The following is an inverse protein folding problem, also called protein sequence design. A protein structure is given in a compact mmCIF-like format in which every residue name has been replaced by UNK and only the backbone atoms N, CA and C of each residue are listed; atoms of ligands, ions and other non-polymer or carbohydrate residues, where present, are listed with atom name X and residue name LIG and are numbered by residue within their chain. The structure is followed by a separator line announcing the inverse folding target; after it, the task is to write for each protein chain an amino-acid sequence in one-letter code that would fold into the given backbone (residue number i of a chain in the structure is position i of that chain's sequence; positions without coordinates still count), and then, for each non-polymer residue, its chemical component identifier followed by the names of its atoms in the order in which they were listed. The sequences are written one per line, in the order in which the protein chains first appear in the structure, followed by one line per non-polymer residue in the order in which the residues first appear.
data_IF_236236880774
#
_entry.id   IF_236236880774
#
_cell.length_a   1.000
_cell.length_b   1.000
_cell.length_c   1.000
_cell.angle_alpha   90.00
_cell.angle_beta   90.00
_cell.angle_gamma   90.00
#
_symmetry.space_group_name_H-M   'P 1'
#
loop_
_entity.id
_entity.type
_entity.pdbx_description
1 polymer ?
#
# COMPACT_ATOMS: atom_id res chain seq x y z
N UNK A 1 -21.13 34.51 35.27
CA UNK A 1 -19.82 35.43 35.83
C UNK A 1 -18.80 35.58 35.03
N UNK A 2 -18.37 36.35 34.73
CA UNK A 2 -17.46 37.07 33.57
C UNK A 2 -16.27 35.96 33.59
N UNK A 3 -15.65 35.34 34.25
CA UNK A 3 -14.81 34.30 34.31
C UNK A 3 -14.86 32.94 33.37
N UNK A 4 -16.23 32.63 33.33
CA UNK A 4 -16.63 31.52 32.46
C UNK A 4 -16.95 31.73 31.59
N UNK A 5 -17.36 32.78 30.95
CA UNK A 5 -17.15 33.51 29.53
C UNK A 5 -15.82 33.25 29.02
N UNK A 6 -14.55 33.91 29.82
CA UNK A 6 -13.38 34.03 28.93
C UNK A 6 -12.38 32.53 29.15
N UNK A 7 -13.18 31.57 30.07
CA UNK A 7 -12.85 30.13 30.25
C UNK A 7 -13.31 29.73 28.51
N UNK A 8 -14.45 29.68 28.34
CA UNK A 8 -15.19 29.52 27.50
C UNK A 8 -14.32 29.61 25.50
N UNK A 9 -14.22 31.21 26.08
CA UNK A 9 -13.20 31.69 24.60
C UNK A 9 -11.87 31.18 24.63
N UNK A 10 -11.69 30.49 25.78
CA UNK A 10 -10.15 30.21 25.84
C UNK A 10 -10.65 29.16 25.27
N UNK A 11 -11.12 27.81 25.44
CA UNK A 11 -11.25 26.53 24.98
C UNK A 11 -12.15 26.51 23.71
N UNK A 12 -12.62 27.36 23.35
CA UNK A 12 -13.04 27.70 21.92
C UNK A 12 -11.92 28.44 20.94
N UNK A 13 -10.63 28.96 21.27
CA UNK A 13 -9.36 29.37 20.44
C UNK A 13 -8.50 28.03 20.17
N UNK A 14 -8.37 27.30 21.29
CA UNK A 14 -7.76 25.96 21.42
C UNK A 14 -8.72 25.02 20.41
N UNK A 15 -9.70 24.99 20.44
CA UNK A 15 -10.65 23.92 19.18
C UNK A 15 -9.93 24.25 18.18
N UNK A 16 -10.16 25.82 17.81
CA UNK A 16 -10.07 26.65 16.51
C UNK A 16 -8.17 26.21 16.28
N UNK A 17 -7.56 26.49 16.92
CA UNK A 17 -6.19 25.99 16.58
C UNK A 17 -6.09 25.25 16.18
N UNK A 18 -6.37 23.82 17.60
CA UNK A 18 -5.97 22.46 17.37
C UNK A 18 -6.86 21.61 15.78
N UNK A 19 -8.17 22.38 15.76
CA UNK A 19 -8.30 21.52 14.23
C UNK A 19 -7.76 22.61 13.09
N UNK A 20 -6.93 23.51 13.27
CA UNK A 20 -6.57 24.03 12.07
C UNK A 20 -5.52 23.66 12.08
N UNK A 21 -4.48 23.00 13.33
CA UNK A 21 -3.37 22.54 13.12
C UNK A 21 -3.30 20.88 12.51
N UNK A 22 -4.29 19.93 12.91
CA UNK A 22 -5.25 18.88 11.88
C UNK A 22 -5.17 19.02 10.81
N UNK A 23 -5.96 20.10 10.05
CA UNK A 23 -6.28 20.41 8.84
C UNK A 23 -5.23 20.85 8.15
N UNK A 24 -3.92 21.11 8.63
CA UNK A 24 -2.73 21.63 7.59
C UNK A 24 -1.56 19.87 7.92
N UNK A 25 -1.97 19.40 8.20
CA UNK A 25 -1.43 18.02 8.21
C UNK A 25 -1.27 17.26 6.83
N UNK A 26 0.44 16.79 6.80
CA UNK A 26 -0.07 15.71 5.58
C UNK A 26 -0.71 14.78 5.81
N UNK A 27 -2.07 14.41 4.72
CA UNK A 27 -2.45 13.29 4.36
C UNK A 27 -1.84 11.88 4.07
N UNK A 28 -0.77 11.72 3.42
CA UNK A 28 0.27 10.90 2.85
C UNK A 28 1.33 10.04 4.10
N UNK A 29 0.97 9.01 3.91
CA UNK A 29 2.17 7.95 4.89
C UNK A 29 2.62 7.47 4.18
N UNK A 30 3.91 6.61 4.83
CA UNK A 30 4.63 5.98 3.82
C UNK A 30 5.11 4.55 5.01
N UNK A 31 4.99 3.36 4.17
CA UNK A 31 5.16 1.97 5.40
C UNK A 31 6.26 0.94 4.49
N UNK A 32 7.66 0.69 5.09
CA UNK A 32 8.91 0.70 4.64
C UNK A 32 8.68 -0.65 5.55
N UNK A 33 9.12 -1.82 4.98
CA UNK A 33 9.31 -3.53 5.38
C UNK A 33 10.55 -3.82 4.84
N UNK A 34 11.64 -4.14 5.52
CA UNK A 34 12.78 -4.73 5.06
C UNK A 34 12.90 -6.47 5.76
N UNK A 35 13.65 -7.49 4.81
CA UNK A 35 13.56 -8.85 4.69
C UNK A 35 14.64 -9.29 4.01
N UNK A 36 15.60 -9.73 4.90
CA UNK A 36 17.27 -10.59 4.53
C UNK A 36 16.63 -11.97 3.93
N UNK A 37 16.81 -12.51 2.69
CA UNK A 37 16.73 -13.74 1.97
C UNK A 37 18.14 -14.28 1.65
N UNK A 38 18.00 -15.01 2.51
CA UNK A 38 19.41 -16.39 1.68
C UNK A 38 19.82 -16.68 0.12
N UNK A 39 19.30 -16.03 -1.00
CA UNK A 39 18.86 -16.28 -2.14
C UNK A 39 19.03 -15.11 -3.30
N UNK A 40 19.96 -15.72 -4.34
CA UNK A 40 20.18 -14.35 -5.27
C UNK A 40 19.01 -13.52 -5.47
N UNK A 41 19.29 -12.04 -5.52
CA UNK A 41 18.06 -11.10 -5.55
C UNK A 41 17.36 -11.80 -7.34
N UNK A 42 17.87 -12.22 -8.22
CA UNK A 42 16.84 -12.54 -9.37
C UNK A 42 16.03 -13.42 -9.17
N UNK A 43 16.25 -14.58 -7.88
CA UNK A 43 15.19 -15.37 -7.80
C UNK A 43 14.12 -14.90 -6.97
N UNK A 44 14.40 -13.93 -6.29
CA UNK A 44 13.54 -13.24 -5.13
C UNK A 44 13.06 -12.42 -6.56
N UNK A 45 13.39 -11.26 -6.84
CA UNK A 45 12.62 -10.63 -8.14
C UNK A 45 11.91 -11.25 -9.00
N UNK A 46 12.49 -12.56 -9.84
CA UNK A 46 11.87 -13.04 -10.44
C UNK A 46 10.31 -13.74 -9.99
N UNK A 47 10.51 -14.12 -8.60
CA UNK A 47 9.36 -14.52 -7.88
C UNK A 47 7.69 -12.93 -7.74
N UNK A 48 9.04 -11.69 -7.01
CA UNK A 48 7.87 -10.86 -7.08
C UNK A 48 7.58 -10.25 -8.42
N UNK A 49 7.95 -10.22 -9.67
CA UNK A 49 7.35 -9.46 -10.51
C UNK A 49 6.71 -10.25 -11.06
N UNK A 50 6.06 -11.68 -10.88
CA UNK A 50 5.79 -12.49 -11.58
C UNK A 50 3.86 -12.65 -10.61
N UNK A 51 2.96 -12.03 -10.77
CA UNK A 51 1.68 -12.45 -9.58
C UNK A 51 1.16 -13.89 -10.06
N UNK A 52 1.54 -15.08 -11.08
CA UNK A 52 1.63 -15.95 -10.55
C UNK A 52 2.19 -16.78 -9.34
N UNK A 53 2.99 -16.11 -8.63
CA UNK A 53 4.03 -16.78 -7.92
C UNK A 53 3.40 -16.43 -6.63
N UNK A 54 2.30 -15.51 -6.39
CA UNK A 54 1.93 -14.35 -5.25
C UNK A 54 0.91 -15.53 -4.67
N UNK A 55 0.21 -16.16 -5.59
CA UNK A 55 -1.22 -17.47 -4.66
C UNK A 55 0.00 -17.98 -3.47
N UNK A 56 1.01 -17.83 -3.34
CA UNK A 56 1.96 -18.49 -2.16
C UNK A 56 2.15 -17.48 -1.05
N UNK A 57 1.94 -16.89 -1.26
CA UNK A 57 2.17 -15.91 -0.27
C UNK A 57 1.25 -14.55 -0.13
N UNK A 58 -0.03 -14.94 -0.64
CA UNK A 58 -0.92 -13.60 -0.98
C UNK A 58 -1.53 -13.23 0.39
N UNK A 59 -1.24 -12.19 0.69
CA UNK A 59 -1.36 -11.21 2.18
C UNK A 59 -2.78 -11.09 2.07
N UNK A 60 -3.63 -10.91 1.13
CA UNK A 60 -5.06 -11.28 1.01
C UNK A 60 -5.44 -12.42 0.97
N UNK A 61 -5.16 -13.19 0.92
CA UNK A 61 -5.48 -15.01 1.17
C UNK A 61 -5.47 -15.03 2.14
N UNK A 62 -3.93 -14.72 2.47
CA UNK A 62 -3.74 -15.45 4.40
C UNK A 62 -4.69 -14.42 5.18
N UNK A 63 -5.09 -13.20 4.97
CA UNK A 63 -6.04 -12.67 6.16
C UNK A 63 -7.45 -13.09 5.96
N UNK A 64 -8.25 -13.61 4.43
CA UNK A 64 -9.37 -14.03 4.44
C UNK A 64 -9.21 -15.30 3.09
N UNK A 65 -9.53 -16.90 3.72
CA UNK A 65 -9.24 -17.53 2.43
C UNK A 65 -10.02 -17.97 1.09
N UNK A 66 -11.54 -16.99 1.52
CA UNK A 66 -12.61 -17.04 0.49
C UNK A 66 -12.10 -15.81 -0.34
N UNK A 67 -11.33 -15.05 -0.45
CA UNK A 67 -10.37 -13.92 -1.28
C UNK A 67 -10.32 -15.15 -2.85
N UNK A 68 -10.74 -13.96 -3.65
CA UNK A 68 -10.77 -14.79 -5.27
C UNK A 68 -9.96 -14.07 -5.39
N UNK A 69 -8.70 -14.39 -6.06
CA UNK A 69 -7.92 -14.24 -6.76
C UNK A 69 -8.39 -14.19 -7.93
N UNK A 70 -7.94 -12.92 -8.97
CA UNK A 70 -8.19 -12.88 -10.73
C UNK A 70 -7.08 -12.77 -11.63
N UNK A 71 -6.42 -13.26 -12.16
CA UNK A 71 -4.69 -13.09 -12.31
C UNK A 71 -5.27 -12.10 -14.29
N UNK A 72 -4.47 -10.93 -14.49
CA UNK A 72 -4.87 -10.46 -15.73
C UNK A 72 -3.91 -11.30 -16.99
N UNK A 73 -4.34 -11.40 -18.18
CA UNK A 73 -4.05 -11.55 -19.14
C UNK A 73 -2.33 -11.82 -19.33
N UNK A 74 -1.58 -10.47 -18.58
CA UNK A 74 -0.51 -10.43 -18.58
C UNK A 74 -0.34 -10.42 -16.85
N UNK A 75 0.75 -11.43 -16.27
CA UNK A 75 0.90 -11.35 -15.19
C UNK A 75 2.18 -11.38 -14.92
N UNK A 76 3.06 -11.10 -15.76
CA UNK A 76 4.77 -10.48 -15.13
C UNK A 76 5.29 -9.46 -16.43
N UNK A 77 6.10 -8.83 -15.41
CA UNK A 77 6.75 -7.61 -16.11
C UNK A 77 5.39 -6.03 -15.96
N UNK A 78 5.87 -5.42 -17.04
CA UNK A 78 5.50 -4.20 -17.20
C UNK A 78 3.78 -4.15 -17.25
N UNK A 79 3.15 -3.68 -17.17
CA UNK A 79 1.95 -4.06 -17.22
C UNK A 79 0.67 -5.45 -16.48
N UNK A 80 1.98 -6.15 -16.17
CA UNK A 80 1.48 -7.34 -15.03
C UNK A 80 0.60 -7.04 -14.23
N UNK A 81 -0.49 -7.67 -14.14
CA UNK A 81 -1.60 -7.45 -13.20
C UNK A 81 -2.13 -8.32 -12.30
N UNK A 82 -3.19 -8.37 -11.53
CA UNK A 82 -3.81 -9.22 -10.66
C UNK A 82 -4.97 -8.41 -10.03
N UNK A 83 -5.93 -8.79 -9.95
CA UNK A 83 -6.89 -8.50 -8.56
C UNK A 83 -7.70 -9.48 -7.83
N UNK A 84 -8.36 -8.84 -6.86
CA UNK A 84 -8.54 -9.57 -6.03
C UNK A 84 -10.06 -9.83 -5.15
N UNK A 85 -10.68 -9.93 -4.89
CA UNK A 85 -12.42 -9.85 -4.58
C UNK A 85 -13.09 -10.25 -3.62
N UNK A 86 -13.26 -10.22 -1.71
CA UNK A 86 -13.09 -10.67 -1.18
C UNK A 86 -14.13 -10.27 -0.02
N UNK A 87 -15.14 -10.40 1.10
CA UNK A 87 -15.93 -9.70 2.37
C UNK A 87 -15.40 -7.92 2.30
N UNK A 88 -14.10 -7.71 2.48
CA UNK A 88 -14.08 -6.38 3.23
C UNK A 88 -13.48 -5.78 1.95
N UNK A 89 -13.78 -5.92 0.62
CA UNK A 89 -13.45 -5.55 -0.37
C UNK A 89 -12.76 -6.26 -1.65
N UNK A 90 -12.48 -5.09 -3.23
CA UNK A 90 -11.57 -5.57 -4.36
C UNK A 90 -10.76 -4.58 -4.36
N UNK A 91 -9.59 -5.28 -4.73
CA UNK A 91 -8.47 -4.29 -5.32
C UNK A 91 -7.95 -5.04 -6.46
N UNK A 92 -7.06 -4.28 -6.98
CA UNK A 92 -6.20 -4.51 -8.21
C UNK A 92 -4.91 -3.95 -7.67
N UNK A 93 -3.34 -4.74 -8.42
CA UNK A 93 -2.35 -4.36 -8.16
C UNK A 93 -1.90 -4.42 -10.04
N UNK A 94 -0.99 -3.69 -10.38
CA UNK A 94 -0.40 -3.10 -11.91
C UNK A 94 1.24 -3.06 -11.39
N UNK A 95 2.08 -3.81 -12.42
CA UNK A 95 3.55 -3.10 -12.90
C UNK A 95 3.22 -2.04 -13.44
N UNK A 96 3.89 -1.17 -13.06
CA UNK A 96 4.25 0.33 -14.29
C UNK A 96 5.63 0.01 -14.40
N UNK A 97 6.63 -0.04 -13.83
CA UNK A 97 8.01 -0.14 -14.39
C UNK A 97 8.76 -1.11 -13.14
N UNK A 98 10.11 -1.74 -14.23
CA UNK A 98 10.97 -2.22 -13.42
C UNK A 98 12.31 -2.09 -13.84
N UNK A 99 13.33 -2.52 -12.81
CA UNK A 99 14.71 -1.99 -13.29
C UNK A 99 15.08 -3.64 -13.28
N UNK A 100 15.76 -4.31 -13.84
CA UNK A 100 15.93 -6.04 -13.78
C UNK A 100 16.65 -6.38 -12.61
N UNK A 101 16.24 -7.26 -11.86
CA UNK A 101 17.01 -7.92 -10.66
C UNK A 101 17.08 -6.69 -9.40
N UNK A 102 16.54 -5.07 -9.53
CA UNK A 102 16.90 -4.44 -8.93
C UNK A 102 15.89 -3.65 -7.85
N UNK A 103 14.79 -3.47 -9.18
CA UNK A 103 13.65 -2.83 -8.28
C UNK A 103 12.05 -3.05 -9.45
N UNK A 104 11.74 -2.51 -8.71
CA UNK A 104 9.63 -3.05 -8.94
C UNK A 104 9.34 -1.46 -8.51
N UNK A 105 8.36 -1.22 -9.21
CA UNK A 105 6.89 -0.18 -9.28
C UNK A 105 5.79 -0.83 -9.76
N UNK A 106 4.97 -0.54 -8.27
CA UNK A 106 3.55 -0.90 -8.90
C UNK A 106 2.52 -0.24 -8.28
N UNK A 107 1.36 0.04 -8.94
CA UNK A 107 0.21 0.64 -8.69
C UNK A 107 -0.36 -0.59 -7.71
N UNK A 108 -1.43 0.10 -6.66
CA UNK A 108 -2.35 -0.04 -5.87
C UNK A 108 -3.73 -0.10 -5.71
N UNK A 109 -4.52 -0.10 -6.59
CA UNK A 109 -5.82 0.10 -6.55
C UNK A 109 -6.79 -0.76 -5.39
N UNK A 110 -7.37 0.05 -4.65
CA UNK A 110 -8.47 -0.18 -3.79
C UNK A 110 -9.65 0.39 -3.79
N UNK A 111 -10.51 -0.33 -3.96
CA UNK A 111 -12.18 -0.20 -4.31
C UNK A 111 -11.92 1.12 -5.02
N UNK A 112 -12.79 1.94 -4.64
CA UNK A 112 -12.58 3.37 -5.58
C UNK A 112 -11.23 4.87 -4.28
N UNK A 113 -10.84 4.20 -3.86
CA UNK A 113 -9.30 4.91 -3.11
C UNK A 113 -8.51 5.25 -4.24
N UNK A 114 -8.22 6.59 -3.89
CA UNK A 114 -6.44 6.88 -5.08
C UNK A 114 -5.69 6.26 -4.67
N UNK A 115 -4.86 5.85 -5.86
CA UNK A 115 -4.09 4.27 -5.91
C UNK A 115 -2.43 4.41 -5.35
N UNK A 116 -2.76 3.71 -4.51
CA UNK A 116 -1.07 3.60 -3.96
C UNK A 116 0.24 3.17 -4.40
N UNK A 117 1.06 3.54 -4.19
CA UNK A 117 2.35 3.55 -4.88
C UNK A 117 3.04 2.11 -3.85
N UNK A 118 3.35 1.50 -4.47
CA UNK A 118 4.05 0.12 -3.92
C UNK A 118 5.51 -0.03 -4.69
N UNK A 119 6.51 0.06 -4.23
CA UNK A 119 8.29 0.30 -4.40
C UNK A 119 8.68 -1.40 -3.83
N UNK A 120 9.42 -2.01 -4.82
CA UNK A 120 10.10 -2.77 -4.29
C UNK A 120 11.45 -2.92 -4.94
N UNK A 121 12.57 -2.78 -3.44
CA UNK A 121 13.96 -3.15 -3.79
C UNK A 121 14.80 -4.36 -3.34
N UNK A 122 15.44 -4.83 -4.39
CA UNK A 122 16.56 -5.65 -4.35
C UNK A 122 17.89 -5.60 -3.99
N UNK A 123 18.15 -5.87 -2.80
CA UNK A 123 20.02 -5.65 -2.75
C UNK A 123 20.52 -6.42 -2.18
N UNK A 124 21.45 -7.30 -3.24
CA UNK A 124 22.34 -8.55 -2.82
C UNK A 124 23.17 -8.60 -1.86
N UNK A 125 22.92 -9.91 -0.83
CA UNK A 125 23.66 -10.00 0.21
C UNK A 125 25.59 -9.23 -0.15
#
# INVERSE_FOLDING_TARGET
MKALKYILFLILILIIGFTIYIAVQPNSFEVKRSRTIHAPAEVIYNNVIDFKNWEAWSSWVEKDPETVITLGEQTKGIGGSYSWMDKDGKGKMKTLATTEHASIDQELQFGDFEPSKVHWEFTPL
#
